data_IF_432584858353
#
_entry.id   IF_432584858353
#
_cell.length_a   1.000
_cell.length_b   1.000
_cell.length_c   1.000
_cell.angle_alpha   90.00
_cell.angle_beta   90.00
_cell.angle_gamma   90.00
#
_symmetry.space_group_name_H-M   'P 1'
#
loop_
_entity.id
_entity.type
_entity.pdbx_description
1 polymer ?
#
# COMPACT_ATOMS: atom_id res chain seq x y z
N UNK A 1 -16.71 14.97 50.11
CA UNK A 1 -16.34 14.22 49.24
C UNK A 1 -17.26 14.55 47.91
N UNK A 2 -18.73 14.45 48.49
CA UNK A 2 -19.78 14.58 47.17
C UNK A 2 -19.50 15.80 46.86
N UNK A 3 -18.61 17.15 46.97
CA UNK A 3 -18.65 18.35 46.09
C UNK A 3 -17.42 17.63 45.19
N UNK A 4 -16.50 17.33 45.47
CA UNK A 4 -14.95 17.05 44.43
C UNK A 4 -15.85 16.14 43.19
N UNK A 5 -16.68 15.28 42.97
CA UNK A 5 -17.25 14.49 42.25
C UNK A 5 -18.15 15.24 41.29
N UNK A 6 -19.01 16.07 41.34
CA UNK A 6 -19.90 17.07 40.68
C UNK A 6 -18.87 17.97 40.18
N UNK A 7 -17.95 18.67 40.20
CA UNK A 7 -16.83 19.41 39.64
C UNK A 7 -16.18 18.73 38.27
N UNK A 8 -15.89 17.58 38.71
CA UNK A 8 -15.27 16.24 37.84
C UNK A 8 -16.65 16.25 36.52
N UNK A 9 -17.57 16.38 36.56
CA UNK A 9 -19.25 15.54 35.82
C UNK A 9 -19.41 16.74 34.79
N UNK A 10 -18.92 17.92 35.49
CA UNK A 10 -19.15 19.83 35.22
C UNK A 10 -18.02 19.63 34.19
N UNK A 11 -16.70 19.20 34.71
CA UNK A 11 -15.81 19.04 33.51
C UNK A 11 -15.94 18.44 31.99
N UNK A 12 -16.23 17.24 32.56
CA UNK A 12 -16.72 16.40 31.06
C UNK A 12 -17.71 16.63 30.29
N UNK A 13 -18.69 17.00 30.66
CA UNK A 13 -19.76 18.13 30.10
C UNK A 13 -19.45 19.00 29.28
N UNK A 14 -18.43 19.96 29.34
CA UNK A 14 -17.76 21.19 29.25
C UNK A 14 -17.14 21.19 27.96
N UNK A 15 -16.52 19.66 27.49
CA UNK A 15 -15.74 19.47 26.78
C UNK A 15 -16.42 18.59 24.95
N UNK A 16 -17.48 18.77 25.57
CA UNK A 16 -18.86 17.92 25.05
C UNK A 16 -19.35 18.80 23.84
N UNK A 17 -18.88 19.86 23.38
CA UNK A 17 -19.93 20.53 22.10
C UNK A 17 -18.63 21.41 21.55
N UNK A 18 -17.33 20.58 21.23
CA UNK A 18 -16.04 21.22 19.97
C UNK A 18 -17.30 20.46 18.84
N UNK A 19 -18.07 21.67 18.20
CA UNK A 19 -18.53 21.39 16.79
C UNK A 19 -17.53 20.49 16.11
N UNK A 20 -17.22 19.35 15.44
CA UNK A 20 -16.30 18.64 14.64
C UNK A 20 -16.91 19.19 13.44
N UNK A 21 -15.87 20.58 12.74
CA UNK A 21 -16.57 21.48 11.90
C UNK A 21 -15.86 20.04 10.66
N UNK A 22 -16.98 19.41 9.79
CA UNK A 22 -16.63 18.57 8.62
C UNK A 22 -15.86 19.25 7.96
N UNK A 23 -14.63 19.00 8.04
CA UNK A 23 -14.21 19.73 6.69
C UNK A 23 -14.53 18.61 5.70
N UNK A 24 -14.89 20.17 4.65
CA UNK A 24 -15.57 19.33 3.26
C UNK A 24 -14.07 18.74 2.89
N UNK A 25 -13.35 17.97 2.79
CA UNK A 25 -12.24 17.94 1.97
C UNK A 25 -12.32 17.43 0.50
N UNK A 26 -12.63 18.96 0.33
CA UNK A 26 -12.99 18.62 -1.50
C UNK A 26 -11.71 18.20 -2.26
N UNK A 27 -11.71 16.99 -2.55
CA UNK A 27 -10.16 16.26 -3.35
C UNK A 27 -11.19 16.18 -4.93
N UNK A 28 -10.43 16.49 -5.73
CA UNK A 28 -10.49 16.92 -7.13
C UNK A 28 -10.36 15.31 -7.92
N UNK A 29 -9.73 14.40 -7.31
CA UNK A 29 -9.48 13.07 -7.75
C UNK A 29 -10.04 12.02 -6.34
N UNK A 30 -10.66 10.86 -6.90
CA UNK A 30 -10.75 9.98 -6.15
C UNK A 30 -9.85 8.52 -7.01
N UNK A 31 -9.09 8.20 -6.15
CA UNK A 31 -8.63 6.73 -7.04
C UNK A 31 -9.20 5.50 -5.91
N UNK A 32 -9.54 4.28 -6.76
CA UNK A 32 -10.43 3.23 -6.08
C UNK A 32 -9.28 2.33 -6.16
N UNK A 33 -8.94 1.94 -5.32
CA UNK A 33 -7.98 0.46 -5.17
C UNK A 33 -6.61 0.91 -5.04
N UNK A 34 -5.71 0.68 -3.89
CA UNK A 34 -4.39 0.99 -3.82
C UNK A 34 -3.31 -0.37 -4.05
N UNK A 35 -3.47 -0.84 -5.57
CA UNK A 35 -3.34 -1.87 -6.41
C UNK A 35 -2.08 -1.00 -6.67
N UNK A 36 -1.15 -1.49 -7.78
CA UNK A 36 0.03 -1.45 -8.48
C UNK A 36 -0.53 0.04 -9.76
N UNK A 37 -1.67 -0.41 -10.25
CA UNK A 37 -2.67 0.77 -11.09
C UNK A 37 -2.89 2.19 -10.50
N UNK A 38 -3.32 1.80 -9.29
CA UNK A 38 -3.75 3.00 -8.66
C UNK A 38 -2.45 3.89 -7.27
N UNK A 39 -1.75 3.20 -7.42
CA UNK A 39 0.04 3.58 -6.81
C UNK A 39 0.39 4.30 -7.96
N UNK A 40 0.25 3.57 -9.54
CA UNK A 40 1.27 4.44 -10.23
C UNK A 40 0.55 5.57 -10.69
N UNK A 41 -1.35 5.33 -10.54
CA UNK A 41 -1.85 6.83 -10.46
C UNK A 41 -1.64 7.80 -10.20
N UNK A 42 -1.54 7.46 -8.78
CA UNK A 42 -1.27 8.41 -7.92
C UNK A 42 -0.06 8.91 -7.85
N UNK A 43 1.12 8.41 -8.30
CA UNK A 43 2.36 8.82 -8.36
C UNK A 43 2.10 9.81 -9.66
N UNK A 44 1.44 9.50 -10.91
CA UNK A 44 1.74 10.05 -12.17
C UNK A 44 1.24 11.29 -11.80
N UNK A 45 -0.35 11.82 -10.93
CA UNK A 45 -0.89 12.71 -10.12
C UNK A 45 0.87 13.57 -9.84
N UNK A 46 1.17 13.27 -8.98
CA UNK A 46 2.22 14.04 -8.01
C UNK A 46 2.79 14.40 -8.90
N UNK A 47 3.86 14.00 -10.16
CA UNK A 47 4.84 14.39 -10.66
C UNK A 47 3.83 15.45 -11.68
N UNK A 48 2.86 15.23 -12.10
CA UNK A 48 2.31 16.65 -12.92
C UNK A 48 1.52 17.68 -11.59
N UNK A 49 1.77 17.66 -10.71
CA UNK A 49 1.82 18.51 -9.54
C UNK A 49 -0.14 18.89 -8.98
N UNK A 50 -0.21 17.60 -9.32
CA UNK A 50 -1.74 17.32 -8.71
C UNK A 50 -2.00 16.42 -7.49
N UNK A 51 -1.85 17.27 -6.92
CA UNK A 51 -1.48 16.58 -5.33
C UNK A 51 -3.06 16.42 -4.49
N UNK A 52 -4.01 16.93 -4.49
CA UNK A 52 -5.03 16.94 -4.15
C UNK A 52 -5.90 15.78 -4.61
N UNK A 53 -5.84 14.58 -4.15
CA UNK A 53 -6.59 13.42 -4.04
C UNK A 53 -6.22 12.47 -3.14
N UNK A 54 -7.07 11.70 -3.47
CA UNK A 54 -7.13 10.71 -1.98
C UNK A 54 -7.27 9.32 -2.81
N UNK A 55 -6.41 7.80 -2.38
CA UNK A 55 -6.76 6.38 -2.55
C UNK A 55 -7.56 5.80 -1.74
N UNK A 56 -8.89 5.10 -2.02
CA UNK A 56 -9.35 4.14 -1.32
C UNK A 56 -9.23 3.15 -1.36
N UNK A 57 -8.44 2.35 -0.71
CA UNK A 57 -8.40 0.80 -0.55
C UNK A 57 -9.38 -0.24 0.20
N UNK A 58 -9.78 -0.99 -0.05
CA UNK A 58 -11.12 -2.07 0.47
C UNK A 58 -10.13 -2.81 1.60
N UNK A 59 -9.18 -3.23 1.34
CA UNK A 59 -8.49 -3.99 2.07
C UNK A 59 -7.77 -2.99 3.38
N UNK A 60 -7.03 -3.75 4.48
CA UNK A 60 -6.46 -3.18 5.34
C UNK A 60 -4.79 -2.79 4.69
N UNK A 61 -4.50 -3.39 3.69
CA UNK A 61 -3.05 -3.15 3.14
C UNK A 61 -3.23 -2.36 1.72
N UNK A 62 -2.15 -2.03 1.38
CA UNK A 62 -2.02 -1.73 0.16
C UNK A 62 -1.40 -2.78 -0.99
N UNK A 63 -0.90 -2.97 -2.38
CA UNK A 63 -0.34 -3.50 -3.28
C UNK A 63 -1.59 -4.42 -4.27
N UNK A 64 -2.47 -4.34 -3.70
CA UNK A 64 -3.94 -5.16 -4.21
C UNK A 64 -3.51 -7.03 -4.79
N UNK A 65 -3.48 -7.04 -5.77
CA UNK A 65 -2.69 -8.36 -6.25
C UNK A 65 -1.69 -8.81 -6.15
N UNK A 66 -0.55 -7.98 -5.69
CA UNK A 66 0.68 -8.16 -5.51
C UNK A 66 0.87 -8.57 -4.16
N UNK A 67 0.87 -9.36 -3.60
CA UNK A 67 0.72 -9.90 -2.05
C UNK A 67 1.75 -11.49 -1.82
N UNK A 68 2.27 -11.55 -0.93
CA UNK A 68 2.82 -12.27 0.30
C UNK A 68 2.34 -12.93 1.16
N UNK A 69 2.70 -14.25 1.64
CA UNK A 69 1.97 -14.86 3.26
C UNK A 69 3.22 -15.41 3.52
N UNK A 70 3.29 -15.89 5.06
CA UNK A 70 4.31 -16.18 5.75
C UNK A 70 3.78 -17.85 5.38
N UNK A 71 4.58 -18.99 4.71
CA UNK A 71 3.62 -20.47 4.99
C UNK A 71 5.27 -21.26 5.61
N UNK A 72 5.57 -21.85 6.24
CA UNK A 72 6.28 -22.66 6.80
C UNK A 72 7.97 -22.46 6.90
N UNK A 73 7.28 -20.91 7.67
CA UNK A 73 8.97 -20.46 8.04
C UNK A 73 9.08 -19.42 6.41
N UNK A 74 8.38 -19.41 5.58
CA UNK A 74 9.21 -18.72 4.32
C UNK A 74 8.28 -17.67 3.82
N UNK A 75 8.61 -16.66 3.25
CA UNK A 75 7.44 -16.34 2.47
C UNK A 75 7.42 -16.46 0.99
N UNK A 76 5.80 -16.51 0.93
CA UNK A 76 5.47 -17.00 -0.78
C UNK A 76 4.83 -16.25 -1.43
N UNK A 77 4.92 -16.03 -2.54
CA UNK A 77 3.88 -14.99 -3.18
C UNK A 77 2.42 -15.47 -3.71
N UNK A 78 1.14 -15.31 -2.90
CA UNK A 78 0.47 -15.58 -3.02
C UNK A 78 -0.53 -14.47 -4.43
N UNK A 79 -0.04 -13.77 -5.36
CA UNK A 79 0.02 -13.32 -6.78
C UNK A 79 0.82 -13.21 -7.57
N UNK A 80 1.22 -11.93 -7.95
CA UNK A 80 2.60 -11.22 -9.15
C UNK A 80 3.33 -12.11 -8.70
N UNK A 81 4.56 -12.93 -8.87
CA UNK A 81 5.23 -13.94 -8.88
C UNK A 81 6.81 -13.73 -9.57
N UNK A 82 6.37 -13.22 -11.12
CA UNK A 82 7.44 -13.17 -11.88
C UNK A 82 6.97 -11.73 -12.88
N UNK A 83 8.33 -11.18 -13.12
CA UNK A 83 8.46 -10.38 -14.08
C UNK A 83 9.31 -10.64 -15.47
N UNK A 84 8.15 -10.72 -16.36
CA UNK A 84 8.17 -11.18 -17.70
C UNK A 84 9.35 -10.26 -18.43
N UNK A 85 9.70 -10.59 -19.15
CA UNK A 85 10.51 -9.32 -20.35
C UNK A 85 11.63 -8.68 -19.98
N UNK A 86 12.40 -9.43 -19.50
CA UNK A 86 13.73 -8.93 -19.22
C UNK A 86 14.79 -8.74 -19.53
N UNK A 87 14.74 -9.35 -20.89
CA UNK A 87 16.09 -9.47 -21.88
C UNK A 87 15.66 -9.37 -22.98
N UNK A 88 14.69 -8.86 -23.34
CA UNK A 88 13.53 -8.38 -24.44
C UNK A 88 14.49 -7.46 -25.38
N UNK A 89 13.82 -6.77 -26.84
CA UNK A 89 14.21 -5.22 -27.54
C UNK A 89 13.44 -4.08 -26.52
N UNK A 90 12.19 -4.56 -25.78
CA UNK A 90 11.78 -3.74 -25.05
C UNK A 90 11.73 -4.35 -23.55
N UNK A 91 12.12 -3.25 -22.84
CA UNK A 91 12.05 -3.82 -20.96
C UNK A 91 10.91 -3.44 -20.86
N UNK A 92 10.51 -4.81 -20.23
CA UNK A 92 8.56 -4.24 -18.96
C UNK A 92 8.91 -3.54 -18.04
N UNK A 93 8.83 -2.19 -18.01
CA UNK A 93 8.45 -1.07 -17.02
C UNK A 93 8.33 -1.65 -15.67
N UNK A 94 8.06 -2.85 -15.32
CA UNK A 94 8.08 -3.56 -13.84
C UNK A 94 9.69 -3.97 -13.69
N UNK A 95 10.21 -4.65 -14.42
CA UNK A 95 11.60 -4.73 -14.11
C UNK A 95 12.62 -3.21 -14.02
N UNK A 96 12.76 -2.44 -14.80
CA UNK A 96 13.16 -1.06 -14.27
C UNK A 96 12.72 -0.24 -12.86
N UNK A 97 11.48 -0.72 -12.42
CA UNK A 97 11.01 -0.18 -11.01
C UNK A 97 11.19 -1.29 -10.23
N UNK A 98 11.63 -2.65 -10.17
CA UNK A 98 12.42 -3.74 -9.40
C UNK A 98 13.63 -2.88 -9.09
N UNK A 99 14.43 -3.08 -10.01
CA UNK A 99 16.06 -2.62 -10.14
C UNK A 99 16.05 -1.05 -9.77
N UNK A 100 15.34 -0.03 -9.94
CA UNK A 100 15.30 1.18 -9.04
C UNK A 100 15.21 1.27 -7.31
N UNK A 101 14.51 0.42 -7.05
CA UNK A 101 13.76 0.20 -5.48
C UNK A 101 15.04 -1.18 -5.06
N UNK A 102 15.82 -1.50 -5.44
CA UNK A 102 16.88 -2.29 -5.75
C UNK A 102 15.60 -4.40 -4.79
N UNK A 103 15.08 -4.52 -5.37
CA UNK A 103 13.91 -5.78 -5.24
C UNK A 103 15.25 -6.98 -5.54
N UNK A 104 15.31 -7.48 -4.23
CA UNK A 104 15.93 -9.08 -4.84
C UNK A 104 14.74 -9.61 -5.90
N UNK A 105 15.80 -10.51 -6.62
CA UNK A 105 15.38 -11.22 -7.87
C UNK A 105 16.28 -12.16 -7.79
N UNK A 106 15.34 -12.93 -8.67
CA UNK A 106 16.07 -14.23 -8.95
C UNK A 106 16.27 -14.65 -10.47
N UNK A 107 16.92 -15.01 -11.22
CA UNK A 107 16.87 -15.42 -12.50
C UNK A 107 15.75 -16.98 -12.65
N UNK A 108 14.90 -17.39 -13.34
CA UNK A 108 13.89 -18.19 -13.17
C UNK A 108 14.91 -19.39 -14.06
N UNK A 109 15.04 -20.78 -13.20
CA UNK A 109 15.54 -21.54 -13.77
C UNK A 109 14.40 -22.67 -14.23
N UNK A 110 13.78 -22.57 -15.23
CA UNK A 110 12.52 -23.76 -16.45
C UNK A 110 13.26 -25.00 -16.07
N UNK A 111 14.69 -25.54 -15.82
CA UNK A 111 15.50 -27.00 -15.76
C UNK A 111 14.74 -27.25 -14.38
N UNK A 112 14.83 -26.83 -13.21
CA UNK A 112 14.93 -27.39 -11.53
C UNK A 112 13.76 -26.22 -11.52
N UNK A 113 12.35 -26.44 -11.17
CA UNK A 113 11.97 -25.51 -10.21
C UNK A 113 11.83 -25.34 -9.24
N UNK A 114 12.34 -26.16 -8.30
CA UNK A 114 12.78 -26.47 -6.94
C UNK A 114 13.87 -24.90 -6.13
N UNK A 115 14.63 -24.87 -7.87
CA UNK A 115 15.56 -23.53 -6.68
C UNK A 115 15.62 -22.79 -7.08
N UNK A 116 13.77 -22.50 -7.81
CA UNK A 116 13.11 -21.07 -7.56
C UNK A 116 12.72 -20.60 -6.49
N UNK A 117 12.60 -21.02 -5.04
CA UNK A 117 12.05 -20.58 -4.25
C UNK A 117 12.76 -19.47 -3.35
N UNK A 118 12.47 -18.96 -2.68
CA UNK A 118 12.73 -17.81 -1.69
C UNK A 118 13.26 -18.84 -0.74
N UNK A 119 14.96 -19.09 -0.83
CA UNK A 119 15.41 -19.87 0.40
C UNK A 119 16.10 -18.69 1.80
N UNK A 120 15.70 -18.27 2.45
CA UNK A 120 16.33 -17.78 3.75
C UNK A 120 17.79 -18.50 3.84
N UNK A 121 18.46 -17.16 3.38
CA UNK A 121 19.56 -17.24 4.31
C UNK A 121 20.02 -16.67 5.44
#
# INVERSE_FOLDING_TARGET
MAKFTVLCVLLVLGVAASSVSSQDSNVDVIIIGAGMSGIAAGKTLTENGITNFIILEATDRVGGRIRNTDFAGLKVEMGANWVEGVNGKEINPAWTLAQQVQLRTIQTDTSNLSSNVYTAL
#
